data_IF_228856360072
#
_entry.id   IF_228856360072
#
_cell.length_a   1.000
_cell.length_b   1.000
_cell.length_c   1.000
_cell.angle_alpha   90.00
_cell.angle_beta   90.00
_cell.angle_gamma   90.00
#
_symmetry.space_group_name_H-M   'P 1'
#
loop_
_entity.id
_entity.type
_entity.pdbx_description
1 polymer ?
#
# COMPACT_ATOMS: atom_id res chain seq x y z
N UNK A 1 0.84 16.05 6.82
CA UNK A 1 0.97 14.78 5.93
C UNK A 1 0.01 13.73 6.65
N UNK A 2 -0.47 12.41 6.08
CA UNK A 2 -0.98 11.74 6.43
C UNK A 2 -0.77 10.41 5.72
N UNK A 3 -0.13 9.09 6.79
CA UNK A 3 0.53 8.11 6.17
C UNK A 3 -0.51 7.10 6.76
N UNK A 4 -1.00 6.53 5.34
CA UNK A 4 -1.63 5.55 5.69
C UNK A 4 -1.30 4.13 5.75
N UNK A 5 0.08 4.14 5.68
CA UNK A 5 0.85 2.71 6.07
C UNK A 5 1.35 2.68 7.55
N UNK A 6 1.73 4.08 8.12
CA UNK A 6 1.44 4.08 9.30
C UNK A 6 0.78 3.87 10.30
N UNK A 7 -0.65 4.35 9.98
CA UNK A 7 -1.58 4.33 10.93
C UNK A 7 -2.20 2.91 10.65
N UNK A 8 -2.14 2.01 9.65
CA UNK A 8 -2.38 0.81 9.95
C UNK A 8 -1.15 -0.03 10.77
N UNK A 9 -0.55 0.24 10.97
CA UNK A 9 0.53 -0.13 11.38
C UNK A 9 0.44 0.70 13.11
N UNK A 10 -0.18 1.28 13.42
CA UNK A 10 -0.27 2.16 14.62
C UNK A 10 -1.87 1.40 15.10
N UNK A 11 -2.48 0.94 14.24
CA UNK A 11 -3.49 0.25 14.52
C UNK A 11 -3.49 -1.02 14.79
N UNK A 12 -2.62 -1.60 14.25
CA UNK A 12 -2.34 -3.20 14.51
C UNK A 12 -1.74 -3.38 15.76
N UNK A 13 -0.49 -2.01 15.93
CA UNK A 13 -0.01 -2.06 17.17
C UNK A 13 -0.77 -1.88 18.38
N UNK A 14 -1.60 -1.14 18.75
CA UNK A 14 -2.30 -0.64 19.43
C UNK A 14 -3.24 -1.59 19.81
N UNK A 15 -4.08 -2.60 19.01
CA UNK A 15 -4.74 -3.51 19.23
C UNK A 15 -3.81 -4.64 19.79
N UNK A 16 -2.66 -4.89 19.50
CA UNK A 16 -1.85 -5.73 19.94
C UNK A 16 -1.54 -5.44 21.33
N UNK A 17 -1.01 -4.12 21.83
CA UNK A 17 -0.87 -3.85 23.24
C UNK A 17 -1.78 -4.28 24.46
N UNK A 18 -3.38 -3.74 23.55
CA UNK A 18 -4.58 -3.35 24.38
C UNK A 18 -5.33 -4.50 24.40
N UNK A 19 -5.18 -6.40 23.93
CA UNK A 19 -5.47 -7.11 23.81
C UNK A 19 -5.41 -8.18 25.28
N UNK A 20 -6.00 -7.65 26.23
CA UNK A 20 -5.90 -8.15 27.66
C UNK A 20 -5.41 -9.81 27.54
N UNK A 21 -6.12 -11.06 26.40
CA UNK A 21 -5.60 -12.13 26.25
C UNK A 21 -5.19 -12.34 25.24
N UNK A 22 -4.78 -14.09 24.31
CA UNK A 22 -3.90 -13.97 23.25
C UNK A 22 -4.19 -13.56 22.10
N UNK A 23 -2.93 -12.88 21.52
CA UNK A 23 -3.38 -12.00 20.13
C UNK A 23 -3.50 -12.76 19.09
N UNK A 24 -4.16 -13.00 18.58
CA UNK A 24 -4.08 -14.02 16.80
C UNK A 24 -3.84 -12.94 15.74
N UNK A 25 -3.18 -13.78 14.58
CA UNK A 25 -3.26 -13.56 13.41
C UNK A 25 -3.53 -14.42 12.88
N UNK A 26 -4.64 -14.41 12.22
CA UNK A 26 -5.43 -15.87 11.72
C UNK A 26 -5.44 -16.98 12.87
N UNK A 27 -5.10 -18.41 12.36
CA UNK A 27 -5.18 -19.18 13.44
C UNK A 27 -3.77 -19.13 14.26
N UNK A 28 -3.35 -18.21 14.42
CA UNK A 28 -1.76 -18.03 14.92
C UNK A 28 -1.57 -17.04 16.27
N UNK A 29 -1.29 -17.81 17.43
CA UNK A 29 -1.09 -16.86 19.13
C UNK A 29 0.21 -16.17 18.35
N UNK A 30 0.69 -14.99 18.71
CA UNK A 30 1.46 -13.84 18.55
C UNK A 30 2.25 -13.59 20.01
N UNK A 31 3.01 -14.57 20.22
CA UNK A 31 3.81 -14.64 21.93
C UNK A 31 5.19 -13.62 21.91
N UNK A 32 5.18 -12.67 20.93
CA UNK A 32 6.28 -11.85 21.33
C UNK A 32 6.36 -10.74 21.96
N UNK A 33 7.31 -10.15 21.99
CA UNK A 33 7.23 -8.61 22.95
C UNK A 33 6.63 -7.42 22.00
N UNK A 34 6.24 -6.85 22.77
CA UNK A 34 5.72 -5.31 22.11
C UNK A 34 6.74 -5.14 20.74
N UNK A 35 8.05 -4.54 21.59
CA UNK A 35 8.76 -4.11 20.67
C UNK A 35 9.48 -5.07 19.70
N UNK A 36 9.34 -6.41 19.25
CA UNK A 36 9.76 -7.35 18.47
C UNK A 36 8.41 -7.22 17.60
N UNK A 37 7.11 -7.08 17.79
CA UNK A 37 5.83 -7.48 16.85
C UNK A 37 5.63 -5.73 16.19
N UNK A 38 6.66 -4.65 16.85
CA UNK A 38 6.60 -3.50 16.32
C UNK A 38 7.38 -3.44 14.89
N UNK A 39 8.57 -4.26 15.71
CA UNK A 39 9.97 -4.90 14.49
C UNK A 39 9.33 -5.85 13.00
N UNK A 40 8.40 -6.89 13.33
CA UNK A 40 7.98 -7.25 12.62
C UNK A 40 6.86 -6.69 11.64
N UNK A 41 5.56 -5.44 12.10
CA UNK A 41 4.94 -4.50 11.14
C UNK A 41 6.33 -3.70 10.52
N UNK A 42 6.96 -3.29 11.34
CA UNK A 42 7.87 -2.53 10.19
C UNK A 42 8.65 -3.45 9.14
N UNK A 43 8.78 -4.69 9.07
CA UNK A 43 9.33 -5.61 8.32
C UNK A 43 8.31 -5.47 6.10
N UNK A 44 7.14 -4.42 6.54
CA UNK A 44 6.59 -4.32 5.20
C UNK A 44 7.27 -3.36 4.63
N UNK A 45 8.02 -2.66 5.14
CA UNK A 45 9.04 -1.78 4.30
C UNK A 45 9.90 -2.27 3.74
N UNK A 46 10.90 -2.04 2.81
CA UNK A 46 11.74 -2.72 2.43
C UNK A 46 13.15 -1.87 3.24
N UNK A 47 13.95 -3.49 3.08
CA UNK A 47 15.07 -3.65 4.07
C UNK A 47 15.71 -2.44 4.20
N UNK A 48 16.49 -1.38 2.91
CA UNK A 48 16.95 -0.17 3.01
C UNK A 48 15.98 0.96 4.28
N UNK A 49 14.94 0.76 4.25
CA UNK A 49 14.07 1.94 5.04
C UNK A 49 14.18 1.32 6.50
N UNK A 50 13.78 0.39 6.66
CA UNK A 50 13.83 -0.19 8.12
C UNK A 50 15.08 0.38 8.95
N UNK A 51 16.00 0.53 8.76
CA UNK A 51 16.81 1.08 9.70
C UNK A 51 16.67 2.73 9.85
N UNK A 52 16.08 3.91 8.75
CA UNK A 52 16.06 4.75 8.78
C UNK A 52 14.52 5.31 9.63
N UNK A 53 13.56 4.18 9.53
CA UNK A 53 12.21 4.68 9.80
C UNK A 53 12.37 4.29 12.02
N UNK A 54 13.10 3.01 11.81
CA UNK A 54 13.48 2.47 13.00
C UNK A 54 15.12 2.77 13.82
N UNK A 55 15.16 3.79 13.83
CA UNK A 55 16.90 4.02 14.32
C UNK A 55 16.76 3.91 15.82
N UNK A 56 15.41 4.28 16.40
CA UNK A 56 14.99 4.72 17.27
C UNK A 56 15.15 3.75 18.42
N UNK A 57 14.72 2.11 17.45
CA UNK A 57 14.04 0.54 18.33
C UNK A 57 15.99 0.10 18.55
N UNK A 58 16.19 -0.39 19.76
CA UNK A 58 17.04 -1.25 19.98
C UNK A 58 17.17 -2.68 18.76
N UNK A 59 18.42 -2.24 18.05
CA UNK A 59 18.31 -3.65 17.21
C UNK A 59 19.23 -4.44 17.91
N UNK A 60 19.73 -4.50 19.14
CA UNK A 60 20.58 -5.59 19.40
C UNK A 60 19.64 -6.31 19.43
N UNK A 61 18.61 -6.10 20.41
CA UNK A 61 17.22 -7.01 20.60
C UNK A 61 16.88 -7.66 19.67
N UNK A 62 16.46 -6.91 18.83
CA UNK A 62 15.95 -8.04 17.54
C UNK A 62 17.35 -8.48 16.83
N UNK A 63 17.77 -8.68 16.96
CA UNK A 63 19.62 -9.42 16.63
C UNK A 63 19.30 -10.97 17.44
N UNK A 64 18.90 -10.95 18.61
CA UNK A 64 19.18 -11.94 19.63
C UNK A 64 17.95 -12.21 19.16
N UNK A 65 16.73 -11.73 19.14
CA UNK A 65 15.40 -12.62 18.19
C UNK A 65 15.75 -13.23 17.36
N UNK A 66 16.13 -12.78 16.29
CA UNK A 66 16.42 -13.75 15.43
C UNK A 66 17.74 -14.84 15.32
N UNK A 67 18.52 -14.47 16.40
CA UNK A 67 19.59 -16.12 16.28
C UNK A 67 18.62 -16.92 16.72
N UNK A 68 17.51 -16.68 17.48
CA UNK A 68 16.96 -17.73 18.24
C UNK A 68 15.53 -18.19 18.07
N UNK A 69 14.88 -17.33 17.00
CA UNK A 69 13.66 -17.38 17.27
C UNK A 69 12.86 -17.23 15.60
N UNK A 70 14.10 -16.65 14.77
CA UNK A 70 14.12 -16.37 13.42
C UNK A 70 13.13 -16.65 12.63
N UNK A 71 12.89 -18.43 12.93
CA UNK A 71 11.38 -18.64 11.99
C UNK A 71 9.88 -18.39 12.00
N UNK A 72 9.93 -18.12 13.77
CA UNK A 72 8.55 -17.46 14.46
C UNK A 72 8.45 -16.53 13.95
N UNK A 73 9.94 -15.59 14.08
CA UNK A 73 9.35 -14.21 13.77
C UNK A 73 9.21 -13.49 12.12
N UNK A 74 9.88 -14.62 11.04
CA UNK A 74 9.79 -14.36 9.86
C UNK A 74 8.43 -14.82 9.41
N UNK A 75 8.13 -15.92 10.23
CA UNK A 75 6.39 -16.57 9.68
C UNK A 75 5.63 -15.17 10.18
N UNK A 76 5.48 -14.94 11.64
CA UNK A 76 5.19 -13.57 11.68
C UNK A 76 4.95 -12.38 10.50
N UNK A 77 6.11 -11.85 10.12
CA UNK A 77 6.41 -11.00 9.44
C UNK A 77 5.73 -11.28 7.91
N UNK A 78 5.44 -12.42 7.34
CA UNK A 78 4.88 -13.16 6.52
C UNK A 78 3.05 -13.04 6.62
N UNK A 79 2.76 -13.11 7.55
CA UNK A 79 1.43 -13.13 7.95
C UNK A 79 0.91 -11.64 7.82
N UNK A 80 1.33 -10.61 8.43
CA UNK A 80 1.46 -9.22 8.35
C UNK A 80 1.46 -9.10 7.18
N UNK A 81 2.58 -9.31 6.35
CA UNK A 81 2.38 -8.90 4.57
C UNK A 81 0.83 -9.03 4.26
N UNK A 82 0.62 -10.64 4.32
CA UNK A 82 -0.58 -10.85 3.41
C UNK A 82 -1.55 -9.94 4.38
N UNK A 83 -2.09 -10.08 5.47
CA UNK A 83 -3.23 -9.26 5.89
C UNK A 83 -2.82 -6.94 5.05
N UNK A 84 -1.87 -6.82 5.52
CA UNK A 84 -1.35 -5.67 4.91
C UNK A 84 -1.63 -5.40 3.58
N UNK A 85 -1.24 -6.39 2.66
CA UNK A 85 -1.56 -6.51 1.34
C UNK A 85 -3.03 -6.49 0.64
N UNK A 86 -3.68 -7.35 1.63
CA UNK A 86 -4.89 -7.12 1.46
C UNK A 86 -5.55 -6.00 2.07
N UNK A 87 -5.45 -5.25 2.86
CA UNK A 87 -6.09 -3.99 3.26
C UNK A 87 -5.77 -3.11 2.45
N UNK A 88 -4.28 -2.94 1.75
CA UNK A 88 -3.81 -1.43 0.85
C UNK A 88 -4.45 -1.94 -0.27
N UNK A 89 -4.68 -3.23 -0.99
CA UNK A 89 -5.39 -3.15 -2.52
C UNK A 89 -7.04 -3.36 -1.60
N UNK A 90 -7.49 -3.28 -0.64
CA UNK A 90 -9.31 -2.87 -0.70
C UNK A 90 -9.03 -1.15 -0.09
N UNK A 91 -8.17 -0.74 0.17
CA UNK A 91 -8.51 1.12 0.35
C UNK A 91 -8.09 1.20 -1.46
N UNK A 92 -7.59 0.64 -2.24
CA UNK A 92 -7.53 1.29 -3.31
C UNK A 92 -8.49 1.02 -4.60
N UNK A 93 -9.40 -0.10 -4.27
CA UNK A 93 -10.51 -0.63 -4.60
C UNK A 93 -11.96 0.39 -4.09
N UNK A 94 -11.80 0.38 -3.10
CA UNK A 94 -13.07 0.79 -2.63
C UNK A 94 -13.30 2.20 -1.90
N UNK A 95 -11.65 2.94 -1.70
CA UNK A 95 -12.05 3.58 -1.08
C UNK A 95 -11.86 5.53 -1.99
N UNK A 96 -12.56 6.29 -2.03
CA UNK A 96 -12.15 7.81 -2.68
C UNK A 96 -11.19 8.89 -1.82
N UNK A 97 -10.05 8.79 -2.56
CA UNK A 97 -8.82 9.81 -1.60
C UNK A 97 -8.70 10.88 -2.82
N UNK A 98 -8.76 11.85 -2.00
CA UNK A 98 -7.97 13.13 -2.73
C UNK A 98 -6.88 12.97 -3.42
N UNK A 99 -6.43 13.87 -4.57
CA UNK A 99 -5.20 13.98 -5.68
C UNK A 99 -3.91 13.59 -4.34
N UNK A 100 -3.82 14.30 -3.18
CA UNK A 100 -2.74 14.37 -2.17
C UNK A 100 -2.46 13.03 -1.41
N UNK A 101 -3.54 12.40 -1.27
CA UNK A 101 -4.11 11.16 -0.58
C UNK A 101 -3.39 9.97 -1.40
N UNK A 102 -3.89 10.25 -3.26
CA UNK A 102 -3.49 8.44 -4.03
C UNK A 102 -2.33 9.54 -3.92
N UNK A 103 -1.33 10.13 -4.09
CA UNK A 103 -0.27 10.67 -3.89
C UNK A 103 0.63 10.13 -2.69
N UNK A 104 0.57 10.33 -1.41
CA UNK A 104 1.14 9.45 -0.29
C UNK A 104 1.37 8.30 -0.68
N UNK A 105 -0.18 7.89 -1.09
CA UNK A 105 -0.43 6.18 -1.04
C UNK A 105 0.85 5.49 -1.98
N UNK A 106 0.58 6.09 -3.32
CA UNK A 106 1.63 6.17 -4.07
C UNK A 106 3.23 5.69 -3.60
N UNK A 107 3.62 6.63 -3.05
CA UNK A 107 4.99 7.24 -2.47
C UNK A 107 5.13 5.88 -1.29
N UNK A 108 4.24 5.94 -0.21
CA UNK A 108 4.41 4.85 0.68
C UNK A 108 4.33 3.47 -0.30
N UNK A 109 3.53 3.13 -1.02
CA UNK A 109 3.77 1.58 -1.94
C UNK A 109 5.17 1.45 -2.45
N UNK A 110 5.75 2.99 -2.64
CA UNK A 110 7.00 2.71 -3.34
C UNK A 110 8.57 2.01 -1.88
N UNK A 111 7.68 2.61 -1.19
CA UNK A 111 8.77 2.31 0.08
C UNK A 111 8.60 0.97 0.54
N UNK A 112 7.64 0.06 0.28
CA UNK A 112 7.42 -1.26 0.83
C UNK A 112 8.35 -1.89 0.12
N UNK A 113 8.39 -3.24 0.90
CA UNK A 113 9.17 -4.45 0.25
C UNK A 113 8.64 -4.87 -0.96
N UNK A 114 9.69 -5.57 -1.55
CA UNK A 114 9.33 -5.70 -3.39
C UNK A 114 8.52 -7.03 -3.44
N UNK A 115 8.67 -7.88 -2.24
CA UNK A 115 7.35 -9.11 -2.54
C UNK A 115 6.07 -8.42 -2.44
N UNK A 116 6.25 -7.50 -1.54
CA UNK A 116 5.16 -7.02 -0.89
C UNK A 116 4.41 -6.76 -1.51
N UNK A 117 5.18 -5.43 -2.15
CA UNK A 117 4.51 -4.64 -3.76
C UNK A 117 4.07 -5.87 -4.60
N UNK A 118 4.59 -6.28 -4.65
CA UNK A 118 4.27 -7.79 -5.88
C UNK A 118 2.26 -8.09 -5.43
N UNK A 119 2.82 -8.47 -4.28
CA UNK A 119 0.98 -8.84 -3.62
C UNK A 119 -0.23 -7.96 -3.85
N UNK A 120 0.68 -6.75 -3.88
CA UNK A 120 -0.39 -5.62 -3.90
C UNK A 120 -0.58 -5.48 -5.43
N UNK A 121 0.21 -5.42 -5.81
CA UNK A 121 0.02 -4.89 -7.60
C UNK A 121 -0.04 -5.99 -8.31
N UNK A 122 -0.12 -6.93 -8.49
CA UNK A 122 -0.30 -8.24 -9.69
C UNK A 122 -2.07 -8.14 -9.50
N UNK A 123 -2.36 -8.65 -8.41
CA UNK A 123 -3.90 -8.53 -8.18
C UNK A 123 -4.54 -7.10 -8.79
N UNK A 124 -4.05 -6.14 -8.60
CA UNK A 124 -4.63 -4.91 -8.71
C UNK A 124 -4.54 -4.21 -10.54
N UNK A 125 -3.48 -4.48 -11.03
CA UNK A 125 -3.05 -4.78 -12.54
C UNK A 125 -4.00 -5.86 -13.02
N UNK A 126 -4.26 -7.46 -12.63
CA UNK A 126 -5.56 -8.21 -13.44
C UNK A 126 -6.43 -7.40 -13.11
N UNK A 127 -6.82 -6.88 -12.15
CA UNK A 127 -8.35 -6.65 -11.93
C UNK A 127 -7.97 -5.47 -13.07
N UNK A 128 -7.18 -4.58 -13.38
CA UNK A 128 -7.35 -3.37 -14.09
C UNK A 128 -7.65 -3.94 -15.57
N UNK A 129 -6.89 -4.73 -16.19
CA UNK A 129 -6.65 -5.52 -17.54
C UNK A 129 -8.25 -6.20 -17.90
N UNK A 130 -8.98 -6.82 -16.44
CA UNK A 130 -10.18 -7.27 -16.76
C UNK A 130 -11.48 -5.91 -17.28
N UNK A 131 -11.34 -4.99 -16.27
CA UNK A 131 -11.68 -3.90 -16.80
C UNK A 131 -11.45 -2.84 -18.05
N UNK A 132 -10.29 -3.23 -18.39
CA UNK A 132 -9.68 -2.71 -20.03
C UNK A 132 -10.83 -3.71 -20.31
N UNK A 133 -11.07 -5.23 -20.54
CA UNK A 133 -11.27 -5.72 -21.67
C UNK A 133 -13.06 -5.55 -21.49
N UNK A 134 -13.23 -5.68 -20.68
CA UNK A 134 -15.21 -5.49 -19.82
C UNK A 134 -15.39 -3.85 -20.82
N UNK A 135 -14.21 -3.08 -20.97
CA UNK A 135 -15.13 -1.46 -21.34
C UNK A 135 -14.77 -1.60 -22.82
N UNK A 136 -13.70 -2.47 -23.36
CA UNK A 136 -12.84 -2.37 -24.88
C UNK A 136 -14.54 -2.95 -25.83
N UNK A 137 -15.27 -4.33 -24.89
CA UNK A 137 -16.36 -4.68 -25.75
C UNK A 137 -17.58 -4.00 -25.80
N UNK A 138 -17.69 -2.90 -25.03
CA UNK A 138 -18.74 -2.12 -24.65
C UNK A 138 -18.60 -1.62 -25.73
N UNK A 139 -16.82 -0.39 -25.69
CA UNK A 139 -17.19 -0.19 -26.62
C UNK A 139 -17.02 -0.07 -28.29
N UNK A 140 -16.63 -1.75 -28.46
CA UNK A 140 -16.32 -2.20 -29.68
C UNK A 140 -17.99 -2.28 -30.24
N UNK A 141 -18.46 -2.84 -29.21
CA UNK A 141 -20.25 -3.59 -29.63
C UNK A 141 -20.97 -2.68 -29.40
N UNK A 142 -20.66 -1.55 -29.28
CA UNK A 142 -21.49 -0.57 -28.92
C UNK A 142 -22.80 -0.79 -28.31
N UNK A 143 -22.58 -1.40 -26.81
CA UNK A 143 -23.34 -2.19 -25.77
C UNK A 143 -23.45 -0.63 -24.99
N UNK A 144 -24.67 -1.01 -24.26
CA UNK A 144 -25.38 0.60 -23.45
C UNK A 144 -23.60 0.66 -22.07
N UNK A 145 -23.26 1.88 -22.01
CA UNK A 145 -21.95 2.12 -21.16
C UNK A 145 -22.60 1.84 -19.43
N UNK A 146 -23.69 1.48 -19.24
CA UNK A 146 -24.68 1.39 -17.96
C UNK A 146 -24.14 0.44 -17.21
N UNK A 147 -23.62 -0.48 -17.90
CA UNK A 147 -23.29 -2.15 -17.65
C UNK A 147 -22.09 -1.46 -16.85
N UNK A 148 -21.30 -0.66 -17.33
CA UNK A 148 -19.91 -0.41 -16.54
C UNK A 148 -19.99 0.60 -15.62
N UNK A 149 -21.25 1.55 -15.58
CA UNK A 149 -21.38 2.38 -14.27
C UNK A 149 -21.03 2.00 -12.77
N UNK A 150 -21.35 0.35 -12.79
CA UNK A 150 -20.87 0.35 -11.50
C UNK A 150 -19.66 -0.51 -10.86
N UNK A 151 -19.07 -0.81 -12.15
CA UNK A 151 -17.44 -0.83 -12.08
C UNK A 151 -16.55 0.03 -12.15
N UNK A 152 -17.38 1.28 -12.90
CA UNK A 152 -16.38 2.82 -13.14
C UNK A 152 -15.56 3.29 -11.93
N UNK A 153 -16.22 3.61 -11.00
CA UNK A 153 -14.96 4.06 -9.54
C UNK A 153 -13.95 3.06 -9.69
N UNK A 154 -14.42 1.80 -9.40
CA UNK A 154 -12.90 0.65 -9.22
C UNK A 154 -11.73 1.01 -10.44
N UNK A 155 -12.27 1.55 -11.45
CA UNK A 155 -11.53 1.19 -12.74
C UNK A 155 -10.53 2.69 -12.90
N UNK A 156 -11.54 3.83 -12.27
CA UNK A 156 -10.76 4.89 -12.37
C UNK A 156 -10.00 5.53 -11.07
N UNK A 157 -10.06 4.42 -10.13
CA UNK A 157 -8.90 4.54 -9.16
C UNK A 157 -8.27 3.51 -9.11
N UNK A 158 -8.28 2.60 -10.12
CA UNK A 158 -7.08 1.80 -10.40
C UNK A 158 -5.72 2.60 -11.56
N UNK A 159 -6.77 3.51 -12.43
CA UNK A 159 -5.69 4.46 -13.26
C UNK A 159 -5.36 4.68 -12.52
N UNK A 160 -6.20 5.99 -11.59
CA UNK A 160 -5.48 7.06 -10.93
C UNK A 160 -4.07 6.88 -10.03
N UNK A 161 -4.34 5.96 -9.20
CA UNK A 161 -3.05 5.29 -8.69
C UNK A 161 -1.62 4.44 -9.10
N UNK A 162 -2.27 3.80 -9.80
CA UNK A 162 -1.03 3.46 -11.56
C UNK A 162 -0.42 4.26 -12.13
N UNK A 163 -1.11 5.43 -12.57
CA UNK A 163 -0.61 6.54 -13.26
C UNK A 163 0.22 7.44 -12.29
N UNK A 164 0.01 7.81 -10.93
CA UNK A 164 0.94 7.96 -9.96
C UNK A 164 1.73 7.66 -9.85
N UNK A 165 1.93 6.37 -9.56
CA UNK A 165 3.44 5.32 -8.90
C UNK A 165 3.83 5.36 -10.29
N UNK A 166 3.33 5.21 -11.48
CA UNK A 166 4.58 5.39 -12.84
C UNK A 166 4.74 6.70 -13.02
N UNK A 167 4.04 8.20 -12.54
CA UNK A 167 4.94 9.33 -12.36
C UNK A 167 5.97 9.33 -11.38
N UNK A 168 6.11 8.74 -10.45
CA UNK A 168 6.57 8.86 -9.45
C UNK A 168 8.36 7.78 -9.71
N UNK A 169 8.13 6.93 -9.83
CA UNK A 169 9.18 5.76 -10.32
C UNK A 169 8.57 4.74 -11.18
N UNK A 170 9.09 5.02 -12.74
CA UNK A 170 8.44 4.35 -14.00
C UNK A 170 8.96 2.64 -13.80
N UNK A 171 7.59 2.09 -14.33
CA UNK A 171 7.39 0.57 -13.79
C UNK A 171 6.99 -0.16 -15.08
N UNK A 172 7.12 -1.38 -15.24
CA UNK A 172 6.65 -2.45 -16.25
C UNK A 172 4.87 -2.18 -16.55
N UNK A 173 4.29 -1.52 -15.47
CA UNK A 173 2.73 -1.28 -15.66
C UNK A 173 2.68 -0.18 -17.15
N UNK A 174 3.25 0.53 -17.27
CA UNK A 174 3.09 2.35 -18.43
C UNK A 174 2.26 1.19 -19.33
N UNK A 175 2.31 0.71 -20.34
CA UNK A 175 1.93 0.48 -21.31
C UNK A 175 0.07 -0.34 -20.99
N UNK A 176 -0.20 -0.58 -19.41
CA UNK A 176 -1.24 -1.21 -19.23
C UNK A 176 -2.45 0.09 -18.81
N UNK A 177 -1.63 1.02 -18.13
CA UNK A 177 -1.98 2.07 -17.84
C UNK A 177 -2.25 3.20 -18.93
N UNK A 178 -1.48 3.42 -19.47
CA UNK A 178 -2.18 4.09 -20.84
C UNK A 178 -3.07 3.38 -21.97
N UNK A 179 -3.18 1.63 -21.84
CA UNK A 179 -4.25 1.08 -22.62
C UNK A 179 -5.55 1.47 -21.98
N UNK A 180 -5.49 1.70 -20.62
CA UNK A 180 -6.50 1.77 -19.62
C UNK A 180 -7.37 3.37 -20.12
N UNK A 181 -6.34 4.78 -20.14
CA UNK A 181 -6.99 5.68 -20.24
C UNK A 181 -7.20 6.12 -22.03
N UNK A 182 -6.32 5.06 -23.44
CA UNK A 182 -6.88 5.10 -24.08
C UNK A 182 -8.56 4.98 -23.95
N UNK A 183 -8.72 3.75 -23.52
CA UNK A 183 -10.11 3.71 -23.29
C UNK A 183 -11.20 4.07 -22.78
N UNK A 184 -11.05 4.48 -21.71
CA UNK A 184 -11.66 5.72 -20.72
C UNK A 184 -12.07 6.91 -21.72
N UNK A 185 -10.78 7.32 -22.56
CA UNK A 185 -10.70 8.72 -23.90
C UNK A 185 -12.09 8.13 -24.92
N UNK A 186 -12.10 7.01 -24.98
CA UNK A 186 -12.84 6.42 -26.25
C UNK A 186 -14.29 6.31 -25.92
N UNK A 187 -14.52 5.56 -24.40
CA UNK A 187 -15.87 5.55 -23.97
C UNK A 187 -16.64 6.65 -23.36
N UNK A 188 -15.93 7.45 -22.62
CA UNK A 188 -16.71 9.00 -22.45
C UNK A 188 -16.27 10.01 -22.27
N UNK A 189 -15.62 9.86 -23.69
CA UNK A 189 -15.13 11.32 -24.64
C UNK A 189 -14.36 12.31 -23.54
N UNK A 190 -13.81 11.91 -22.92
CA UNK A 190 -12.99 12.54 -21.64
C UNK A 190 -12.10 12.32 -20.65
N UNK A 191 -10.65 13.22 -21.61
CA UNK A 191 -9.22 13.33 -21.46
C UNK A 191 -8.76 13.60 -20.16
N UNK A 192 -9.60 14.43 -19.35
CA UNK A 192 -9.48 15.49 -18.37
C UNK A 192 -9.08 14.95 -17.30
N UNK A 193 -9.42 13.86 -16.72
CA UNK A 193 -9.70 12.88 -15.69
C UNK A 193 -8.65 12.73 -14.84
N UNK A 194 -7.21 12.89 -15.50
CA UNK A 194 -5.91 12.15 -15.04
C UNK A 194 -4.93 12.98 -15.15
N UNK A 195 -4.62 14.80 -15.13
CA UNK A 195 -4.00 15.53 -14.89
C UNK A 195 -4.13 16.24 -13.80
N UNK A 196 -3.62 16.10 -12.73
CA UNK A 196 -3.58 17.00 -11.84
C UNK A 196 -2.35 16.56 -11.12
N UNK A 197 -1.73 17.27 -10.67
CA UNK A 197 -0.86 17.41 -9.82
C UNK A 197 0.02 18.72 -9.25
N UNK A 198 -0.63 19.31 -8.02
CA UNK A 198 0.68 20.53 -7.51
C UNK A 198 2.28 20.01 -7.43
N UNK A 199 2.96 21.33 -7.54
CA UNK A 199 4.46 20.89 -6.53
C UNK A 199 4.17 19.96 -5.74
N UNK A 200 4.70 19.05 -5.56
CA UNK A 200 5.11 17.84 -5.11
C UNK A 200 6.56 17.93 -4.36
N UNK A 201 6.09 17.44 -2.85
CA UNK A 201 7.44 17.07 -2.20
C UNK A 201 8.58 16.17 -2.34
N UNK A 202 9.50 16.58 -2.56
CA UNK A 202 10.31 15.52 -3.13
C UNK A 202 10.86 14.51 -2.14
N UNK A 203 11.16 13.22 -2.67
CA UNK A 203 11.46 12.09 -2.05
C UNK A 203 12.30 12.11 -0.47
N UNK A 204 13.04 13.38 -0.09
CA UNK A 204 13.70 13.45 0.50
C UNK A 204 12.86 13.72 1.71
N UNK A 205 11.80 14.93 1.37
CA UNK A 205 10.71 15.86 2.07
C UNK A 205 9.83 14.50 2.99
N UNK A 206 9.73 13.44 1.92
CA UNK A 206 8.15 12.53 2.21
C UNK A 206 9.40 12.02 3.05
N UNK A 207 10.37 11.34 3.07
CA UNK A 207 10.80 10.21 3.64
C UNK A 207 11.12 11.16 5.51
N UNK A 208 11.65 12.52 5.28
CA UNK A 208 11.85 12.85 6.22
C UNK A 208 10.08 13.29 7.15
N UNK A 209 8.90 13.63 7.07
CA UNK A 209 8.58 13.78 7.11
C UNK A 209 7.52 12.31 7.36
N UNK A 210 7.79 11.23 7.24
CA UNK A 210 7.19 9.44 7.39
C UNK A 210 8.17 9.23 8.47
N UNK A 211 9.39 10.04 8.88
CA UNK A 211 10.01 9.25 10.07
C UNK A 211 9.80 10.60 11.27
N UNK A 212 9.34 11.45 11.10
CA UNK A 212 8.98 12.66 12.22
C UNK A 212 7.76 12.04 12.48
N UNK A 213 6.63 11.18 12.06
CA UNK A 213 5.57 10.87 12.18
C UNK A 213 5.45 9.65 13.08
N UNK A 214 5.78 8.37 12.31
CA UNK A 214 6.52 7.34 13.10
C UNK A 214 7.14 8.05 14.74
N UNK A 215 8.02 9.02 14.51
CA UNK A 215 8.86 8.90 15.85
C UNK A 215 7.62 9.49 17.02
N UNK A 216 6.56 10.29 16.15
CA UNK A 216 5.19 10.89 17.49
C UNK A 216 4.75 9.25 17.90
N UNK A 217 4.53 8.53 16.96
CA UNK A 217 3.71 7.73 17.36
C UNK A 217 4.05 6.33 18.40
N UNK A 218 5.75 6.08 17.77
CA UNK A 218 6.30 4.89 18.45
C UNK A 218 7.17 5.08 19.30
N UNK A 219 7.86 6.43 19.48
CA UNK A 219 8.62 7.20 20.50
C UNK A 219 8.43 6.91 21.98
N UNK A 220 6.98 7.27 21.91
CA UNK A 220 6.55 7.62 23.53
C UNK A 220 6.09 5.81 24.04
N UNK A 221 6.38 4.98 23.06
CA UNK A 221 5.92 3.31 23.60
C UNK A 221 7.24 2.47 23.92
N UNK A 222 8.35 3.10 22.92
CA UNK A 222 9.51 2.14 23.41
C UNK A 222 10.23 2.83 24.38
#
# INVERSE_FOLDING_TARGET
MKFYTLEWINEVFKRYKDEEGAFFIEDKEVGFKPQHFLWALLHIYSKKEIPFIGDTLNIKDLEFLLQHQEFDFMYLVDLLRKEFALWFRENILNRDFSEESYFILAQEFLLLEEQLRKQIQIPLLDKMKKLILDLEEIVEEKKPIEEFEKKKNKFFRLIKFFSIVEKIETTKCSELVERAKNIVEKAYKSSKAFEIFPSLPSQIEFKKALKEEFNKLFVPLS
#
